data_IF_505486924214
#
_entry.id   IF_505486924214
#
_cell.length_a   1.000
_cell.length_b   1.000
_cell.length_c   1.000
_cell.angle_alpha   90.00
_cell.angle_beta   90.00
_cell.angle_gamma   90.00
#
_symmetry.space_group_name_H-M   'P 1'
#
loop_
_entity.id
_entity.type
_entity.pdbx_description
1 polymer ?
#
# COMPACT_ATOMS: atom_id res chain seq x y z
N UNK A 1 22.14 11.51 5.68
CA UNK A 1 23.23 10.90 4.70
C UNK A 1 22.35 11.63 3.21
N UNK A 2 23.28 12.34 2.35
CA UNK A 2 23.06 13.01 1.11
C UNK A 2 22.97 12.05 -0.05
N UNK A 3 21.59 12.51 -0.15
CA UNK A 3 20.99 11.50 -1.54
C UNK A 3 21.60 11.09 -2.64
N UNK A 4 22.40 9.90 -2.10
CA UNK A 4 23.24 9.07 -3.57
C UNK A 4 22.22 8.54 -4.48
N UNK A 5 20.96 8.34 -4.03
CA UNK A 5 19.94 8.00 -5.18
C UNK A 5 19.20 8.88 -6.33
N UNK A 6 19.69 9.76 -5.82
CA UNK A 6 19.58 11.42 -7.02
C UNK A 6 20.31 11.26 -8.32
N UNK A 7 21.64 10.05 -8.09
CA UNK A 7 22.97 9.89 -9.26
C UNK A 7 22.65 8.82 -9.76
N UNK A 8 21.87 7.92 -8.85
CA UNK A 8 21.86 6.48 -9.73
C UNK A 8 20.90 7.09 -11.44
N UNK A 9 21.03 5.90 -12.27
CA UNK A 9 20.41 6.14 -13.10
C UNK A 9 18.66 5.01 -13.24
N UNK A 10 18.02 5.56 -13.89
CA UNK A 10 17.03 4.79 -14.02
C UNK A 10 16.91 3.30 -13.97
N UNK A 11 17.53 2.86 -14.75
CA UNK A 11 18.33 1.21 -14.52
C UNK A 11 18.45 0.60 -13.51
N UNK A 12 19.17 1.56 -12.81
CA UNK A 12 20.42 0.85 -11.64
C UNK A 12 18.94 1.17 -10.48
N UNK A 13 18.09 1.98 -10.81
CA UNK A 13 16.64 2.24 -9.57
C UNK A 13 16.34 0.62 -9.48
N UNK A 14 16.09 0.64 -11.17
CA UNK A 14 14.90 -0.73 -11.59
C UNK A 14 15.44 -1.91 -11.23
N UNK A 15 17.00 -2.01 -11.11
CA UNK A 15 17.96 -3.66 -11.09
C UNK A 15 17.61 -3.20 -9.69
N UNK A 16 17.63 -2.99 -8.62
CA UNK A 16 17.95 -2.19 -7.38
C UNK A 16 16.42 -2.92 -6.94
N UNK A 17 15.30 -2.50 -6.96
CA UNK A 17 13.82 -2.73 -6.55
C UNK A 17 13.60 -4.58 -7.31
N UNK A 18 14.37 -4.37 -8.57
CA UNK A 18 14.21 -6.26 -8.94
C UNK A 18 15.01 -7.06 -8.25
N UNK A 19 16.23 -6.31 -7.29
CA UNK A 19 17.06 -7.14 -6.32
C UNK A 19 15.66 -7.40 -5.04
N UNK A 20 14.91 -6.31 -4.75
CA UNK A 20 15.13 -6.17 -3.55
C UNK A 20 13.59 -7.44 -3.61
N UNK A 21 12.79 -7.57 -4.71
CA UNK A 21 11.81 -8.21 -5.02
C UNK A 21 12.39 -9.84 -4.92
N UNK A 22 13.15 -10.32 -5.13
CA UNK A 22 13.93 -11.11 -5.15
C UNK A 22 14.43 -12.34 -3.48
N UNK A 23 14.84 -10.87 -2.81
CA UNK A 23 15.52 -10.89 -1.24
C UNK A 23 15.41 -10.75 -0.61
N UNK A 24 14.29 -9.33 -0.72
CA UNK A 24 14.01 -8.19 0.69
C UNK A 24 14.78 -7.25 1.42
N UNK A 25 15.76 -7.17 0.08
CA UNK A 25 16.76 -5.71 0.30
C UNK A 25 17.95 -5.86 -0.85
N UNK A 26 17.61 -4.48 -0.87
CA UNK A 26 18.80 -3.97 -2.38
C UNK A 26 20.09 -4.00 -1.86
N UNK A 27 20.68 -3.35 -0.79
CA UNK A 27 21.87 -3.50 -0.51
C UNK A 27 21.80 -3.97 1.09
N UNK A 28 22.67 -5.17 1.28
CA UNK A 28 22.56 -5.23 2.94
C UNK A 28 23.63 -5.34 4.00
N UNK A 29 24.44 -3.87 3.20
CA UNK A 29 24.76 -3.00 4.27
C UNK A 29 24.38 -1.58 4.26
N UNK A 30 22.97 -1.50 4.12
CA UNK A 30 21.92 -0.31 4.23
C UNK A 30 21.98 -0.29 5.90
N UNK A 31 22.17 0.40 6.79
CA UNK A 31 21.78 0.36 7.88
C UNK A 31 21.21 1.39 8.42
N UNK A 32 19.92 1.74 9.03
CA UNK A 32 19.44 2.99 9.44
C UNK A 32 18.51 2.45 10.91
N UNK A 33 18.90 2.42 11.91
CA UNK A 33 19.20 2.24 13.33
C UNK A 33 17.18 3.06 13.94
N UNK A 34 17.25 3.87 12.82
CA UNK A 34 15.60 3.97 13.74
C UNK A 34 14.16 3.65 12.81
N UNK A 35 14.68 2.59 11.62
CA UNK A 35 13.69 1.76 10.69
C UNK A 35 13.61 0.68 11.01
N UNK A 36 12.10 -0.01 11.24
CA UNK A 36 11.53 -1.31 11.22
C UNK A 36 12.03 -2.44 10.46
N UNK A 37 12.26 -1.51 9.16
CA UNK A 37 12.28 -2.49 8.25
C UNK A 37 13.72 -1.69 6.78
N UNK A 38 15.27 -1.85 7.25
CA UNK A 38 15.77 -1.19 6.21
C UNK A 38 15.68 -1.35 4.83
N UNK A 39 15.17 -2.57 4.59
CA UNK A 39 14.84 -2.73 2.82
C UNK A 39 13.98 -2.01 2.72
N UNK A 40 12.68 -1.90 2.96
CA UNK A 40 11.07 -1.77 2.53
C UNK A 40 11.61 -0.20 2.53
N UNK A 41 12.49 0.43 3.61
CA UNK A 41 12.86 1.77 3.78
C UNK A 41 13.78 2.20 2.10
N UNK A 42 14.89 1.48 1.88
CA UNK A 42 15.38 1.90 1.05
C UNK A 42 14.74 1.57 -0.50
N UNK A 43 14.11 0.30 -0.36
CA UNK A 43 13.20 0.54 -1.74
C UNK A 43 12.07 1.59 -1.81
N UNK A 44 11.70 2.09 -0.45
CA UNK A 44 10.90 3.37 -0.70
C UNK A 44 11.72 4.97 -1.51
N UNK A 45 13.08 4.52 -0.70
CA UNK A 45 14.09 5.88 -1.37
C UNK A 45 13.91 5.69 -3.04
N UNK A 46 14.24 4.09 -3.85
CA UNK A 46 14.50 3.99 -5.18
C UNK A 46 12.84 4.03 -5.69
N UNK A 47 11.58 3.75 -5.29
CA UNK A 47 10.34 4.21 -5.78
C UNK A 47 10.41 5.80 -5.70
N UNK A 48 10.63 6.02 -4.85
CA UNK A 48 10.25 7.31 -5.31
C UNK A 48 11.11 8.56 -5.70
N UNK A 49 12.20 7.99 -6.12
CA UNK A 49 13.19 8.60 -7.16
C UNK A 49 13.05 8.01 -8.14
N UNK A 50 12.67 6.55 -8.54
CA UNK A 50 11.84 6.19 -9.72
C UNK A 50 10.31 7.05 -10.27
N UNK A 51 9.81 7.25 -9.47
CA UNK A 51 8.63 8.16 -9.99
C UNK A 51 8.38 9.21 -10.45
N UNK A 52 9.51 9.97 -10.05
CA UNK A 52 10.22 11.55 -10.39
C UNK A 52 10.59 11.57 -12.43
N UNK A 53 11.35 10.03 -12.17
CA UNK A 53 11.59 9.93 -13.93
C UNK A 53 10.74 9.10 -14.77
N UNK A 54 10.38 8.13 -14.21
CA UNK A 54 9.30 7.20 -14.70
C UNK A 54 8.08 6.52 -13.86
N UNK A 55 7.12 7.65 -13.63
CA UNK A 55 5.78 7.26 -12.86
C UNK A 55 5.33 5.78 -12.98
N UNK A 56 5.65 5.54 -14.51
CA UNK A 56 4.51 4.19 -14.56
C UNK A 56 5.43 2.93 -14.54
N UNK A 57 6.86 2.81 -14.43
CA UNK A 57 7.95 2.09 -14.14
C UNK A 57 7.44 2.08 -12.45
N UNK A 58 7.39 2.90 -11.69
CA UNK A 58 7.35 3.20 -10.41
C UNK A 58 6.49 1.80 -10.07
N UNK A 59 5.40 2.46 -10.47
CA UNK A 59 3.95 2.04 -10.17
C UNK A 59 3.65 0.56 -10.65
N UNK A 60 4.58 0.29 -11.99
CA UNK A 60 4.46 -1.48 -12.02
C UNK A 60 5.61 -2.01 -11.06
N UNK A 61 6.04 -1.79 -10.12
CA UNK A 61 7.06 -1.90 -9.23
C UNK A 61 6.28 -1.83 -7.57
N UNK A 62 5.40 -0.83 -7.20
CA UNK A 62 4.50 -0.78 -6.23
C UNK A 62 3.28 -1.90 -6.14
N UNK A 63 3.40 -1.97 -7.89
CA UNK A 63 2.15 -3.13 -8.08
C UNK A 63 2.64 -4.93 -7.73
N UNK A 64 4.12 -5.17 -8.04
CA UNK A 64 4.50 -6.22 -8.06
C UNK A 64 4.76 -6.01 -6.07
N UNK A 65 5.55 -5.46 -5.40
CA UNK A 65 6.09 -5.30 -4.18
C UNK A 65 4.48 -5.69 -3.36
N UNK A 66 3.32 -5.27 -3.95
CA UNK A 66 2.08 -5.39 -3.21
C UNK A 66 1.85 -6.87 -3.34
N UNK A 67 1.75 -7.32 -4.28
CA UNK A 67 1.55 -8.99 -4.80
C UNK A 67 2.86 -9.87 -4.17
N UNK A 68 4.00 -9.41 -3.81
CA UNK A 68 5.34 -10.30 -3.56
C UNK A 68 4.89 -11.21 -2.01
N UNK A 69 5.32 -12.20 -2.65
CA UNK A 69 5.26 -13.04 -1.44
C UNK A 69 6.58 -13.31 -0.15
N UNK A 70 7.65 -12.16 -1.21
CA UNK A 70 8.94 -12.45 -0.44
C UNK A 70 8.98 -11.18 0.42
N UNK A 71 8.08 -10.60 0.15
CA UNK A 71 8.07 -8.84 0.88
C UNK A 71 6.92 -8.88 1.62
N UNK A 72 7.50 -8.96 3.49
CA UNK A 72 6.58 -9.22 4.90
C UNK A 72 6.33 -8.41 5.00
N UNK A 73 6.59 -6.81 4.72
CA UNK A 73 6.44 -6.00 5.34
C UNK A 73 5.15 -5.22 4.78
N UNK A 74 4.14 -5.38 5.53
CA UNK A 74 2.09 -5.28 5.03
C UNK A 74 2.34 -3.72 5.22
N UNK A 75 3.22 -3.13 6.37
CA UNK A 75 3.13 -1.61 6.14
C UNK A 75 2.98 -0.91 4.87
N UNK A 76 4.73 -1.28 4.07
CA UNK A 76 5.38 -0.89 2.98
C UNK A 76 4.04 -1.16 1.98
N UNK A 77 3.61 -2.65 1.86
CA UNK A 77 2.91 -2.65 0.69
C UNK A 77 1.43 -1.41 1.02
N UNK A 78 0.99 -1.40 1.87
CA UNK A 78 -0.02 -0.42 2.03
C UNK A 78 0.31 0.95 1.67
N UNK A 79 1.38 1.34 2.09
CA UNK A 79 1.73 2.53 1.04
C UNK A 79 1.88 2.44 -0.52
N UNK A 80 2.59 1.47 -1.01
CA UNK A 80 2.57 1.10 -2.43
C UNK A 80 1.20 1.11 -2.63
N UNK A 81 0.60 0.36 -2.35
CA UNK A 81 -1.28 0.60 -2.55
C UNK A 81 -1.66 1.98 -2.51
N UNK A 82 -1.53 2.82 -1.44
CA UNK A 82 -2.21 4.07 -1.35
C UNK A 82 -1.52 5.02 -2.57
N UNK A 83 -0.33 5.04 -2.48
CA UNK A 83 0.56 5.58 -3.87
C UNK A 83 -0.31 5.37 -5.36
N UNK A 84 -0.57 4.25 -5.72
CA UNK A 84 -1.27 3.59 -6.93
C UNK A 84 -2.68 4.01 -7.10
N UNK A 85 -2.89 3.57 -5.77
CA UNK A 85 -4.49 4.79 -5.33
C UNK A 85 -4.77 6.40 -5.88
N UNK A 86 -3.60 6.75 -5.70
CA UNK A 86 -3.60 8.07 -5.68
C UNK A 86 -3.07 8.93 -6.64
N UNK A 87 -2.45 7.59 -7.98
CA UNK A 87 -1.73 7.95 -8.86
C UNK A 87 -2.54 8.10 -10.29
N UNK A 88 -2.96 7.26 -11.59
CA UNK A 88 -3.68 7.64 -12.21
C UNK A 88 -4.70 6.34 -12.06
N UNK A 89 -5.88 6.69 -13.32
CA UNK A 89 -6.97 5.87 -13.02
C UNK A 89 -6.84 4.47 -13.16
N UNK A 90 -5.55 3.90 -14.17
CA UNK A 90 -5.54 3.00 -14.37
C UNK A 90 -5.17 1.73 -13.15
N UNK A 91 -4.10 3.28 -12.23
CA UNK A 91 -3.44 1.87 -11.35
C UNK A 91 -4.70 1.89 -10.07
N UNK A 92 -5.47 2.96 -10.24
CA UNK A 92 -6.04 2.69 -8.93
C UNK A 92 -7.32 1.90 -9.62
N UNK A 93 -7.84 1.34 -10.74
CA UNK A 93 -8.70 0.23 -10.87
C UNK A 93 -8.24 -0.95 -10.52
N UNK A 94 -6.77 -1.30 -10.97
CA UNK A 94 -5.93 -2.43 -10.51
C UNK A 94 -5.82 -2.18 -9.43
N UNK A 95 -5.80 -1.30 -8.29
CA UNK A 95 -5.92 -1.58 -7.04
C UNK A 95 -7.52 -2.27 -6.34
N UNK A 96 -8.38 -1.61 -7.07
CA UNK A 96 -9.61 -1.59 -7.15
C UNK A 96 -9.51 -3.56 -7.39
N UNK A 97 -9.54 -3.75 -8.23
CA UNK A 97 -9.29 -4.92 -8.56
C UNK A 97 -8.56 -6.25 -7.70
N UNK A 98 -7.56 -5.73 -7.43
CA UNK A 98 -6.78 -6.60 -6.56
C UNK A 98 -7.53 -6.44 -4.98
N UNK A 99 -8.15 -5.29 -4.53
CA UNK A 99 -8.81 -5.47 -3.21
C UNK A 99 -9.84 -6.42 -3.56
N UNK A 100 -10.51 -6.15 -4.35
CA UNK A 100 -11.39 -6.87 -4.87
C UNK A 100 -11.54 -8.99 -4.97
N UNK A 101 -10.31 -8.83 -6.00
CA UNK A 101 -9.79 -10.25 -5.50
C UNK A 101 -9.16 -11.19 -4.32
N UNK A 102 -8.69 -10.74 -3.15
CA UNK A 102 -8.01 -10.62 -1.69
C UNK A 102 -8.35 -10.20 -0.65
N UNK A 103 -9.61 -9.80 -0.91
CA UNK A 103 -10.36 -9.28 0.53
C UNK A 103 -10.30 -10.23 1.34
N UNK A 104 -10.55 -11.42 1.32
CA UNK A 104 -10.02 -12.41 2.67
C UNK A 104 -8.89 -12.57 3.32
N UNK A 105 -7.66 -11.95 2.60
CA UNK A 105 -6.28 -12.27 3.56
C UNK A 105 -5.78 -10.66 3.31
N UNK A 106 -6.29 -9.89 3.35
CA UNK A 106 -5.94 -8.63 3.16
C UNK A 106 -5.06 -8.15 4.66
N UNK A 107 -3.56 -7.78 4.65
CA UNK A 107 -3.39 -7.71 5.93
C UNK A 107 -3.89 -6.27 6.93
N UNK A 108 -3.97 -6.09 7.63
CA UNK A 108 -4.48 -5.03 8.79
C UNK A 108 -4.03 -3.75 8.04
N UNK A 109 -2.80 -3.58 7.96
CA UNK A 109 -2.56 -2.01 7.72
C UNK A 109 -2.95 -1.86 5.75
N UNK A 110 -3.27 -2.58 5.31
CA UNK A 110 -3.54 -2.71 3.61
C UNK A 110 -5.13 -2.32 3.65
N UNK A 111 -6.25 -3.14 4.55
CA UNK A 111 -7.43 -2.79 4.75
C UNK A 111 -7.69 -1.91 5.74
N UNK A 112 -6.85 -1.07 6.59
CA UNK A 112 -6.78 0.17 7.18
C UNK A 112 -6.71 1.32 5.98
N UNK A 113 -6.01 1.59 4.74
CA UNK A 113 -5.56 2.26 3.85
C UNK A 113 -7.10 2.60 3.13
N UNK A 114 -7.20 1.32 2.83
CA UNK A 114 -8.08 0.76 1.66
C UNK A 114 -9.67 1.67 2.38
N UNK A 115 -9.90 1.73 3.26
CA UNK A 115 -11.31 2.08 4.01
C UNK A 115 -10.99 3.38 4.01
N UNK A 116 -9.59 3.87 4.62
CA UNK A 116 -9.47 5.41 4.89
C UNK A 116 -9.22 6.29 3.30
N UNK A 117 -8.80 5.36 2.20
CA UNK A 117 -8.85 6.30 1.03
C UNK A 117 -10.43 6.03 0.62
N UNK A 118 -10.89 5.12 0.68
CA UNK A 118 -12.59 5.09 0.04
C UNK A 118 -13.76 6.09 0.81
N UNK A 119 -13.05 6.60 1.90
CA UNK A 119 -13.79 7.43 3.02
C UNK A 119 -13.76 8.14 2.65
N UNK A 120 -12.46 8.38 2.62
CA UNK A 120 -12.45 10.37 1.67
C UNK A 120 -12.39 10.58 0.43
N UNK A 121 -12.23 9.49 -0.41
CA UNK A 121 -12.75 9.46 -1.56
C UNK A 121 -14.38 9.88 -2.18
N UNK A 122 -15.22 9.15 -1.26
CA UNK A 122 -16.36 9.79 -0.93
C UNK A 122 -16.91 10.48 -1.11
N UNK A 123 -16.54 11.59 -0.06
CA UNK A 123 -16.38 13.24 0.06
C UNK A 123 -15.88 14.23 -0.64
N UNK A 124 -14.89 13.91 -1.75
CA UNK A 124 -14.34 14.54 -2.20
C UNK A 124 -15.47 14.88 -3.08
N UNK A 125 -15.72 16.32 -3.99
CA UNK A 125 -16.19 16.49 -4.90
C UNK A 125 -16.00 16.50 -6.42
N UNK A 126 -14.50 16.50 -6.73
CA UNK A 126 -14.12 15.78 -7.92
C UNK A 126 -13.35 14.60 -7.60
N UNK A 127 -13.97 13.90 -7.25
CA UNK A 127 -13.33 12.18 -7.26
C UNK A 127 -14.77 11.84 -7.81
N UNK A 128 -15.02 11.70 -8.90
CA UNK A 128 -16.13 10.72 -10.25
C UNK A 128 -16.20 9.60 -10.05
N UNK A 129 -15.07 8.69 -9.24
CA UNK A 129 -15.17 7.14 -9.43
C UNK A 129 -16.48 6.43 -8.30
N UNK A 130 -17.40 5.87 -8.67
CA UNK A 130 -17.70 4.88 -7.91
C UNK A 130 -16.73 3.54 -8.00
N UNK A 131 -16.96 3.51 -6.05
CA UNK A 131 -16.50 2.65 -5.90
C UNK A 131 -17.51 1.54 -5.80
N UNK A 132 -17.20 0.07 -6.11
CA UNK A 132 -17.99 -0.83 -6.37
C UNK A 132 -18.56 -1.30 -4.97
N UNK A 133 -20.43 -1.28 -5.17
CA UNK A 133 -20.79 -2.04 -3.70
C UNK A 133 -20.49 -3.45 -2.88
N UNK A 134 -20.07 -3.89 -3.57
CA UNK A 134 -19.38 -5.28 -4.28
C UNK A 134 -17.76 -5.46 -3.10
N UNK A 135 -17.21 -3.98 -3.45
CA UNK A 135 -16.04 -4.23 -2.79
C UNK A 135 -15.94 -3.39 -1.44
N UNK A 136 -17.25 -2.51 -0.60
CA UNK A 136 -17.68 -2.26 -0.05
C UNK A 136 -17.63 -3.16 1.12
N UNK A 137 -18.72 -3.82 0.40
CA UNK A 137 -19.12 -5.17 1.50
C UNK A 137 -18.00 -6.22 1.70
N UNK A 138 -17.25 -6.34 0.85
CA UNK A 138 -16.07 -7.29 1.13
C UNK A 138 -15.22 -6.29 2.01
N UNK A 139 -14.46 -5.42 1.93
CA UNK A 139 -13.87 -4.52 2.57
C UNK A 139 -14.39 -4.52 4.67
N UNK A 140 -15.65 -3.71 4.86
CA UNK A 140 -16.59 -4.38 5.76
C UNK A 140 -16.49 -5.84 6.55
N UNK A 141 -16.31 -6.77 5.67
CA UNK A 141 -16.47 -8.16 6.12
C UNK A 141 -14.93 -8.46 6.61
N UNK A 142 -14.41 -8.13 6.02
CA UNK A 142 -12.91 -8.47 6.58
C UNK A 142 -12.36 -7.72 7.61
N UNK A 143 -12.98 -6.25 8.11
CA UNK A 143 -12.77 -5.57 8.76
C UNK A 143 -13.77 -5.94 10.09
N UNK A 144 -14.90 -6.99 10.11
CA UNK A 144 -15.22 -7.23 11.13
C UNK A 144 -14.76 -8.96 11.60
N UNK A 145 -14.13 -9.07 10.41
CA UNK A 145 -13.65 -10.56 10.75
C UNK A 145 -12.04 -10.27 11.33
N UNK A 146 -11.48 -9.17 11.51
CA UNK A 146 -9.58 -9.14 11.97
C UNK A 146 -9.94 -7.79 13.17
N UNK A 147 -11.07 -7.12 13.44
CA UNK A 147 -10.71 -6.03 14.07
C UNK A 147 -10.88 -5.96 15.69
N UNK A 148 -10.70 -7.62 15.92
CA UNK A 148 -10.56 -7.96 17.47
C UNK A 148 -9.32 -9.16 17.50
N UNK A 149 -8.32 -9.29 15.72
CA UNK A 149 -7.95 -10.11 16.06
C UNK A 149 -6.94 -9.93 17.53
N UNK A 150 -6.12 -10.61 18.14
CA UNK A 150 -5.41 -10.46 19.30
C UNK A 150 -3.83 -10.86 19.58
N UNK A 151 -3.69 -11.24 17.53
CA UNK A 151 -2.45 -11.57 17.13
C UNK A 151 -2.05 -10.52 16.35
N UNK A 152 -2.65 -9.15 16.49
CA UNK A 152 -2.39 -8.13 15.82
C UNK A 152 -1.83 -7.00 16.80
N UNK A 153 -0.81 -6.04 16.56
CA UNK A 153 -0.40 -5.16 17.54
C UNK A 153 -1.52 -4.47 17.70
N UNK A 154 -1.50 -4.29 18.98
CA UNK A 154 -2.90 -3.29 19.36
C UNK A 154 -2.48 -1.61 18.94
N UNK A 155 -1.82 -0.93 18.89
CA UNK A 155 -1.82 0.31 18.07
C UNK A 155 -2.56 0.30 16.76
N UNK A 156 -2.28 -0.75 15.80
CA UNK A 156 -2.74 -1.14 14.33
C UNK A 156 -4.25 -1.39 14.31
N UNK A 157 -4.55 -1.77 15.61
CA UNK A 157 -5.87 -2.25 15.76
C UNK A 157 -6.94 -1.39 15.80
N UNK A 158 -5.84 -0.27 16.71
CA UNK A 158 -6.80 0.68 17.28
C UNK A 158 -6.99 1.87 15.97
N UNK A 159 -5.83 1.86 15.28
CA UNK A 159 -6.28 2.57 14.46
C UNK A 159 -6.85 1.92 13.18
N UNK A 160 -7.26 1.21 12.53
CA UNK A 160 -8.32 -0.03 11.60
C UNK A 160 -9.62 0.28 12.51
N UNK A 161 -9.91 0.11 14.13
CA UNK A 161 -11.18 0.45 14.40
C UNK A 161 -11.25 1.78 14.08
N UNK A 162 -10.65 2.55 14.05
CA UNK A 162 -11.00 4.37 14.00
C UNK A 162 -11.42 4.73 12.31
N UNK A 163 -10.61 4.27 11.66
CA UNK A 163 -10.72 4.11 10.03
C UNK A 163 -12.02 3.49 10.23
N UNK A 164 -12.05 2.44 10.44
CA UNK A 164 -12.79 1.14 10.06
C UNK A 164 -14.50 1.26 10.43
N UNK A 165 -14.86 2.16 11.63
CA UNK A 165 -15.89 2.38 11.73
C UNK A 165 -16.74 4.04 11.70
N UNK A 166 -15.84 4.58 11.12
CA UNK A 166 -16.07 6.02 10.28
C UNK A 166 -16.21 5.53 8.72
N UNK A 167 -15.23 4.16 8.16
CA UNK A 167 -15.80 3.88 6.84
C UNK A 167 -16.78 3.31 6.82
N UNK A 168 -17.62 2.54 7.71
CA UNK A 168 -18.27 1.83 7.66
C UNK A 168 -19.74 2.67 7.95
N UNK A 169 -19.79 4.26 8.76
CA UNK A 169 -20.65 5.23 8.89
C UNK A 169 -20.91 5.90 7.16
N UNK A 170 -20.09 6.33 6.61
CA UNK A 170 -19.94 6.62 5.90
C UNK A 170 -20.60 6.27 4.62
N UNK A 171 -20.36 4.31 4.45
CA UNK A 171 -21.13 3.81 3.71
C UNK A 171 -22.30 3.08 4.35
N UNK A 172 -23.69 3.63 4.89
CA UNK A 172 -24.23 2.35 5.27
C UNK A 172 -24.82 1.63 4.30
N UNK A 173 -24.81 0.44 5.06
CA UNK A 173 -25.36 -0.84 4.39
C UNK A 173 -27.00 -0.62 3.68
N UNK A 174 -27.39 -0.80 2.76
CA UNK A 174 -29.02 -1.04 2.55
C UNK A 174 -29.88 -1.37 3.98
#
# INVERSE_FOLDING_TARGET
MDNDYNSKSTQELADGLALYLKQGYINPLYFNWDCEDEGAEEAGFYLDTLSVRDPDLSCEFRKKIMESPVISNDYFKSQCMEYLLLSSDKHREYVIQYLSGHYDVLPVSVLQKAMFYFYCAKRDPDDNDVVPDSLIVKLKSRYHTVKDNKDVMAYELTELKETGDDFCAAYPSP
#
